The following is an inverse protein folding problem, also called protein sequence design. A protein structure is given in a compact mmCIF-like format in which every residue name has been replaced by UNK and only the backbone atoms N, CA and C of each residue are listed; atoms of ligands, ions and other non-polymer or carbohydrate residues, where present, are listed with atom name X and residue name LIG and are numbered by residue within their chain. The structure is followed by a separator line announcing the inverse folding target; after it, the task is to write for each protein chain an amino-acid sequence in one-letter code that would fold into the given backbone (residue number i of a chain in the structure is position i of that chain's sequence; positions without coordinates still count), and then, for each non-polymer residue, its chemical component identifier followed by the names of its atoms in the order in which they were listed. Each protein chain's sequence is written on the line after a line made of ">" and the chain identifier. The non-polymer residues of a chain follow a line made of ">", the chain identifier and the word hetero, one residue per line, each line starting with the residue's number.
data_IF_752025575154
#
_entry.id   IF_752025575154
#
_cell.length_a   1.000
_cell.length_b   1.000
_cell.length_c   1.000
_cell.angle_alpha   90.00
_cell.angle_beta   90.00
_cell.angle_gamma   90.00
#
_symmetry.space_group_name_H-M   'P 1'
#
loop_
_entity.id
_entity.type
_entity.pdbx_description
1 polymer ?
#
# COMPACT_ATOMS: atom_id res chain seq x y z
N UNK A 1 65.97 2.91 15.44
CA UNK A 1 65.01 3.82 15.09
C UNK A 1 64.09 3.33 14.00
N UNK A 2 62.36 2.86 14.03
CA UNK A 2 62.00 2.19 12.79
C UNK A 2 60.78 2.60 13.50
N UNK A 3 59.83 3.75 12.25
CA UNK A 3 58.47 4.11 12.99
C UNK A 3 57.67 3.42 12.26
N UNK A 4 56.84 2.64 13.27
CA UNK A 4 55.37 2.23 12.49
C UNK A 4 54.49 2.97 12.56
N UNK A 5 53.83 3.27 11.31
CA UNK A 5 53.03 4.50 11.04
C UNK A 5 51.74 3.53 11.25
N UNK A 6 50.77 3.40 11.98
CA UNK A 6 49.04 2.77 12.20
C UNK A 6 48.31 3.91 11.31
N UNK A 7 47.93 3.53 9.99
CA UNK A 7 47.07 4.16 9.16
C UNK A 7 45.83 3.33 9.35
N UNK A 8 44.94 4.21 10.22
CA UNK A 8 43.26 3.49 10.67
C UNK A 8 42.81 3.89 9.35
N UNK A 9 42.23 2.27 8.87
CA UNK A 9 41.23 2.28 7.80
C UNK A 9 39.89 2.68 8.60
N UNK A 10 39.07 3.43 8.31
CA UNK A 10 37.90 3.70 8.30
C UNK A 10 36.87 2.68 7.43
N UNK A 11 35.81 1.31 8.08
CA UNK A 11 35.00 0.90 7.42
C UNK A 11 34.05 1.75 7.22
N UNK A 12 33.79 2.11 6.18
CA UNK A 12 32.23 2.44 6.34
C UNK A 12 31.44 1.63 6.25
N UNK A 13 30.79 0.78 6.67
CA UNK A 13 29.51 0.00 6.87
C UNK A 13 28.53 0.71 6.31
N UNK A 14 28.21 0.67 5.02
CA UNK A 14 26.84 0.93 4.48
C UNK A 14 25.53 -0.23 4.75
N UNK A 15 24.96 -0.33 5.78
CA UNK A 15 23.98 -0.73 6.21
C UNK A 15 23.23 -0.41 4.95
N UNK A 16 23.39 -1.88 4.10
CA UNK A 16 22.14 -1.71 3.13
C UNK A 16 20.59 -2.42 3.95
N UNK A 17 19.84 -1.67 4.55
CA UNK A 17 18.05 -1.99 4.93
C UNK A 17 17.67 -2.80 3.67
N UNK A 18 17.62 -3.91 3.57
CA UNK A 18 17.04 -4.27 2.33
C UNK A 18 15.42 -4.65 3.48
N UNK A 19 14.67 -3.86 2.95
CA UNK A 19 13.10 -3.97 3.45
C UNK A 19 12.84 -5.06 2.93
N UNK A 20 12.51 -6.41 3.50
CA UNK A 20 12.07 -7.75 3.43
C UNK A 20 10.37 -7.22 3.28
N UNK A 21 10.13 -7.86 2.16
CA UNK A 21 8.68 -7.59 2.02
C UNK A 21 8.27 -9.01 2.57
N UNK A 22 7.60 -9.07 3.75
CA UNK A 22 7.20 -10.42 4.39
C UNK A 22 5.29 -10.46 3.94
N UNK A 23 4.96 -11.28 4.00
CA UNK A 23 3.55 -11.55 3.55
C UNK A 23 2.77 -12.44 4.52
N UNK A 24 1.66 -11.98 4.79
CA UNK A 24 0.80 -12.51 5.75
C UNK A 24 -1.00 -13.36 5.03
N UNK A 25 -0.95 -14.64 5.50
CA UNK A 25 -2.16 -15.43 4.77
C UNK A 25 -3.01 -15.31 5.41
N UNK A 26 -4.27 -15.16 5.29
CA UNK A 26 -6.21 -15.35 5.70
C UNK A 26 -6.54 -16.08 4.23
N UNK A 27 -7.44 -16.81 5.00
CA UNK A 27 -8.09 -18.19 4.45
C UNK A 27 -9.27 -18.25 4.36
N UNK A 28 -10.57 -17.87 3.58
CA UNK A 28 -12.26 -18.38 4.57
C UNK A 28 -12.07 -19.23 4.43
N UNK A 29 -12.83 -20.18 5.69
CA UNK A 29 -13.19 -21.09 6.11
C UNK A 29 -14.72 -21.32 6.05
N UNK A 30 -15.36 -20.66 6.22
CA UNK A 30 -16.64 -20.08 6.71
C UNK A 30 -18.11 -20.85 5.59
N UNK A 31 -17.33 -21.68 4.37
CA UNK A 31 -18.43 -22.48 3.79
C UNK A 31 -17.94 -21.82 2.38
N UNK A 32 -18.99 -22.08 1.67
CA UNK A 32 -18.84 -21.75 0.26
C UNK A 32 -19.59 -20.07 -0.22
N UNK A 33 -18.68 -19.00 -0.60
CA UNK A 33 -19.40 -17.77 -0.57
C UNK A 33 -20.60 -17.81 -1.96
N UNK A 34 -21.85 -17.20 -2.09
CA UNK A 34 -22.26 -17.04 -3.11
C UNK A 34 -22.57 -15.61 -3.81
N UNK A 35 -22.88 -16.10 -5.24
CA UNK A 35 -22.73 -15.19 -6.12
C UNK A 35 -23.51 -14.15 -6.14
N UNK A 36 -23.92 -13.16 -5.90
CA UNK A 36 -24.76 -11.66 -6.23
C UNK A 36 -25.20 -11.98 -7.47
N UNK A 37 -26.58 -12.40 -7.83
CA UNK A 37 -27.28 -11.77 -8.86
C UNK A 37 -27.83 -10.21 -8.92
N UNK A 38 -27.38 -9.51 -9.76
CA UNK A 38 -27.61 -8.11 -10.12
C UNK A 38 -27.95 -7.48 -11.56
N UNK A 39 -28.77 -6.52 -11.47
CA UNK A 39 -28.92 -6.08 -13.17
C UNK A 39 -29.18 -4.80 -12.84
N UNK A 40 -28.05 -3.57 -13.44
CA UNK A 40 -26.85 -3.60 -14.34
C UNK A 40 -25.61 -3.85 -12.76
N UNK A 41 -24.66 -5.10 -13.40
CA UNK A 41 -23.80 -5.23 -12.81
C UNK A 41 -22.95 -4.10 -13.00
N UNK A 42 -22.37 -3.32 -11.69
CA UNK A 42 -20.98 -2.53 -12.35
C UNK A 42 -20.62 -2.16 -10.53
N UNK A 43 -19.59 -1.43 -10.56
CA UNK A 43 -18.29 -1.54 -8.99
C UNK A 43 -19.09 -0.91 -7.84
N UNK A 44 -20.49 -0.06 -8.15
CA UNK A 44 -21.66 0.25 -6.89
C UNK A 44 -22.12 -1.30 -6.90
N UNK A 45 -22.51 -2.08 -7.27
CA UNK A 45 -23.32 -3.25 -6.80
C UNK A 45 -22.71 -3.72 -5.70
N UNK A 46 -23.33 -4.50 -4.83
CA UNK A 46 -22.98 -4.90 -3.81
C UNK A 46 -23.72 -6.14 -3.53
N UNK A 47 -22.64 -7.55 -3.22
CA UNK A 47 -22.74 -8.83 -2.93
C UNK A 47 -23.29 -8.35 -0.95
N UNK A 48 -24.83 -9.27 -1.09
CA UNK A 48 -25.43 -9.18 -0.09
C UNK A 48 -24.80 -10.58 1.09
N UNK A 49 -23.97 -11.41 -0.09
CA UNK A 49 -23.28 -12.42 0.45
C UNK A 49 -22.15 -12.37 0.91
N UNK A 50 -21.92 -11.09 0.37
CA UNK A 50 -19.92 -11.34 1.13
C UNK A 50 -20.05 -11.13 2.73
N UNK A 51 -18.90 -11.60 3.02
CA UNK A 51 -18.46 -11.49 4.26
C UNK A 51 -17.28 -10.93 4.48
N UNK A 52 -16.69 -10.50 6.18
CA UNK A 52 -15.47 -9.62 6.14
C UNK A 52 -14.32 -10.69 6.47
N UNK A 53 -12.97 -10.97 6.60
CA UNK A 53 -11.98 -11.72 6.55
C UNK A 53 -11.24 -10.43 7.14
N UNK A 54 -10.64 -10.63 8.14
CA UNK A 54 -9.51 -9.84 9.11
C UNK A 54 -8.25 -10.77 9.13
N UNK A 55 -7.08 -10.03 9.01
CA UNK A 55 -5.62 -10.29 9.03
C UNK A 55 -4.93 -9.15 9.95
N UNK A 56 -4.25 -9.58 10.46
CA UNK A 56 -3.02 -8.62 11.51
C UNK A 56 -1.82 -8.23 10.39
N UNK A 57 -1.52 -7.27 10.84
CA UNK A 57 0.42 -6.90 10.24
C UNK A 57 0.67 -6.15 11.57
N UNK A 58 2.25 -6.15 11.90
CA UNK A 58 2.78 -6.06 12.58
C UNK A 58 2.50 -4.05 12.17
N UNK A 59 2.57 -3.50 13.72
CA UNK A 59 2.48 -2.15 13.55
C UNK A 59 3.78 -1.38 12.74
N UNK A 60 3.08 0.16 12.28
CA UNK A 60 3.80 0.93 11.42
C UNK A 60 4.67 0.18 10.12
N UNK A 61 4.40 -1.40 9.97
CA UNK A 61 4.27 -1.26 7.95
C UNK A 61 3.46 -0.63 7.69
N UNK A 62 3.67 -0.86 5.98
CA UNK A 62 3.00 -0.75 4.89
C UNK A 62 2.55 -1.95 4.11
N UNK A 63 1.75 -1.74 3.09
CA UNK A 63 1.09 -2.92 1.91
C UNK A 63 1.70 -2.43 1.55
N UNK A 64 2.54 -3.23 0.56
CA UNK A 64 3.22 -3.39 -0.57
C UNK A 64 2.40 -3.70 -2.01
N UNK A 65 1.17 -5.07 -1.66
CA UNK A 65 0.66 -5.04 -2.15
C UNK A 65 -0.50 -6.43 -1.75
N UNK A 66 -1.75 -6.80 -2.17
CA UNK A 66 -2.43 -7.83 -1.70
C UNK A 66 -2.85 -8.77 -3.03
N UNK A 67 -2.32 -10.09 -3.00
CA UNK A 67 -2.56 -11.25 -3.87
C UNK A 67 -3.97 -11.83 -3.09
N UNK A 68 -4.98 -11.60 -4.19
CA UNK A 68 -6.26 -12.53 -3.96
C UNK A 68 -6.33 -14.04 -4.66
N UNK A 69 -6.57 -14.65 -3.86
CA UNK A 69 -6.94 -15.80 -4.71
C UNK A 69 -8.48 -16.95 -4.42
N UNK A 70 -9.00 -17.55 -5.17
CA UNK A 70 -10.16 -17.91 -4.99
C UNK A 70 -10.59 -18.76 -6.05
N UNK A 71 -11.35 -20.33 -5.97
CA UNK A 71 -12.02 -20.50 -7.35
C UNK A 71 -13.19 -20.39 -7.40
N UNK A 72 -13.91 -20.36 -8.37
CA UNK A 72 -15.23 -19.70 -8.99
C UNK A 72 -15.76 -20.89 -9.36
N UNK A 73 -16.76 -21.44 -9.24
CA UNK A 73 -17.33 -22.63 -9.67
C UNK A 73 -18.64 -22.44 -10.14
N UNK A 74 -19.13 -22.29 -11.44
CA UNK A 74 -20.33 -22.08 -12.54
C UNK A 74 -21.23 -23.69 -12.51
N UNK A 75 -22.47 -23.12 -12.65
CA UNK A 75 -23.07 -23.94 -13.01
C UNK A 75 -23.60 -24.23 -14.46
N UNK A 76 -23.44 -25.61 -15.47
CA UNK A 76 -23.81 -25.88 -16.42
C UNK A 76 -25.53 -25.65 -16.66
N UNK A 77 -25.83 -26.03 -17.89
CA UNK A 77 -26.76 -26.09 -18.20
C UNK A 77 -27.52 -24.99 -19.71
N UNK A 78 -27.73 -25.86 -20.56
CA UNK A 78 -28.28 -25.12 -21.72
C UNK A 78 -28.10 -23.88 -22.13
N UNK A 79 -29.33 -23.13 -22.11
CA UNK A 79 -29.64 -21.97 -22.26
C UNK A 79 -29.54 -21.22 -20.90
N UNK A 80 -29.12 -20.64 -20.26
CA UNK A 80 -28.96 -20.05 -18.57
C UNK A 80 -27.84 -20.11 -17.85
N UNK A 81 -26.89 -21.45 -18.37
CA UNK A 81 -25.58 -21.87 -17.66
C UNK A 81 -25.03 -20.28 -17.43
N UNK A 82 -23.95 -20.66 -16.40
CA UNK A 82 -23.36 -19.36 -16.10
C UNK A 82 -21.83 -19.85 -16.46
N UNK A 83 -21.27 -19.16 -16.95
CA UNK A 83 -19.22 -19.37 -16.77
C UNK A 83 -18.43 -18.51 -15.89
N UNK A 84 -17.10 -18.70 -15.41
CA UNK A 84 -16.58 -17.81 -14.99
C UNK A 84 -16.55 -16.28 -15.05
N UNK A 85 -16.35 -16.18 -16.43
CA UNK A 85 -16.22 -14.65 -16.98
C UNK A 85 -17.57 -13.83 -17.08
N UNK A 86 -18.52 -14.47 -16.34
CA UNK A 86 -20.05 -13.78 -16.21
C UNK A 86 -19.76 -13.22 -14.97
N UNK A 87 -18.81 -14.10 -14.06
CA UNK A 87 -18.86 -13.59 -12.55
C UNK A 87 -18.10 -12.58 -12.06
N UNK A 88 -18.01 -11.33 -11.98
CA UNK A 88 -17.36 -10.18 -11.06
C UNK A 88 -16.90 -9.93 -10.61
N UNK A 89 -15.77 -9.38 -9.70
CA UNK A 89 -15.36 -9.94 -8.16
C UNK A 89 -14.96 -8.33 -8.16
N UNK A 90 -15.33 -7.91 -7.04
CA UNK A 90 -14.11 -6.94 -6.52
C UNK A 90 -14.02 -6.87 -4.82
N UNK A 91 -12.89 -6.24 -5.01
CA UNK A 91 -12.04 -6.19 -2.86
C UNK A 91 -13.00 -5.15 -2.41
N UNK A 92 -13.62 -5.37 -1.30
CA UNK A 92 -13.88 -3.84 -0.58
C UNK A 92 -12.64 -3.83 0.72
N UNK A 93 -11.89 -3.04 0.65
CA UNK A 93 -10.79 -2.47 2.27
C UNK A 93 -11.99 -2.06 2.97
N UNK A 94 -12.34 -2.82 4.21
CA UNK A 94 -13.18 -2.25 5.02
C UNK A 94 -12.88 -1.00 5.81
N UNK A 95 -11.60 -1.98 6.82
CA UNK A 95 -11.26 -1.01 7.61
C UNK A 95 -10.00 0.47 7.18
N UNK A 96 -10.45 0.73 5.98
CA UNK A 96 -9.60 1.69 5.28
C UNK A 96 -10.33 2.29 4.25
N UNK A 97 -11.63 2.57 4.60
CA UNK A 97 -12.87 2.44 3.63
C UNK A 97 -12.66 2.78 2.04
N UNK A 98 -11.96 1.73 1.79
CA UNK A 98 -11.61 2.10 0.39
C UNK A 98 -12.01 0.69 -0.37
N UNK A 99 -11.94 0.68 -1.68
CA UNK A 99 -12.58 -0.65 -2.50
C UNK A 99 -11.69 -0.68 -3.99
N UNK A 100 -11.84 -1.87 -4.70
CA UNK A 100 -10.82 -1.69 -6.22
C UNK A 100 -12.15 -0.73 -7.23
N UNK A 101 -11.60 -0.11 -7.67
CA UNK A 101 -11.94 0.67 -8.80
C UNK A 101 -12.91 -0.02 -9.86
N UNK A 102 -12.81 -1.14 -10.05
CA UNK A 102 -12.89 -2.04 -11.09
C UNK A 102 -13.29 -3.56 -11.06
N UNK A 103 -14.23 -3.93 -11.79
CA UNK A 103 -14.56 -5.64 -11.66
C UNK A 103 -13.68 -6.00 -12.00
N UNK A 104 -12.99 -7.08 -11.69
CA UNK A 104 -12.51 -7.98 -12.33
C UNK A 104 -13.17 -9.89 -13.05
N UNK A 105 -13.15 -9.95 -14.09
CA UNK A 105 -14.41 -10.98 -14.42
C UNK A 105 -13.32 -12.45 -13.94
N UNK A 106 -13.43 -13.54 -14.18
CA UNK A 106 -13.04 -14.89 -15.03
C UNK A 106 -12.61 -14.85 -16.42
N UNK A 107 -11.95 -15.57 -16.81
CA UNK A 107 -11.37 -15.77 -17.88
C UNK A 107 -12.08 -16.77 -18.98
N UNK A 108 -12.59 -18.21 -18.20
CA UNK A 108 -13.72 -18.88 -19.20
C UNK A 108 -14.74 -18.67 -19.61
N UNK A 109 -15.07 -19.22 -20.66
CA UNK A 109 -16.25 -18.79 -20.94
C UNK A 109 -17.31 -20.13 -21.47
N UNK A 110 -16.90 -20.78 -20.67
CA UNK A 110 -17.49 -22.35 -20.83
C UNK A 110 -18.31 -22.72 -19.42
N UNK A 111 -19.87 -22.57 -19.97
CA UNK A 111 -20.99 -22.46 -18.67
C UNK A 111 -20.59 -24.59 -18.01
N UNK A 112 -20.54 -23.89 -16.93
CA UNK A 112 -20.44 -24.92 -15.65
C UNK A 112 -19.28 -25.24 -15.53
N UNK A 113 -18.51 -24.53 -15.93
CA UNK A 113 -16.62 -24.42 -15.65
C UNK A 113 -16.50 -24.10 -13.87
N UNK A 114 -14.84 -24.76 -13.17
CA UNK A 114 -14.30 -24.38 -12.20
C UNK A 114 -13.21 -23.53 -13.04
N UNK A 115 -12.85 -22.61 -12.48
CA UNK A 115 -11.64 -22.07 -12.36
C UNK A 115 -11.09 -21.36 -11.18
N UNK A 116 -9.65 -21.17 -11.10
CA UNK A 116 -8.99 -20.90 -10.60
C UNK A 116 -8.82 -19.42 -10.62
N UNK A 117 -8.52 -18.48 -10.01
CA UNK A 117 -8.67 -16.94 -10.13
C UNK A 117 -7.57 -16.59 -9.30
N UNK A 118 -6.41 -15.92 -9.58
CA UNK A 118 -5.52 -15.27 -8.69
C UNK A 118 -4.98 -14.06 -9.78
N UNK A 119 -5.31 -12.49 -8.77
CA UNK A 119 -4.92 -11.24 -9.19
C UNK A 119 -4.31 -10.79 -8.53
N UNK A 120 -3.04 -9.42 -8.53
CA UNK A 120 -2.55 -8.69 -7.73
C UNK A 120 -3.08 -7.07 -7.45
N UNK A 121 -3.24 -6.91 -6.48
CA UNK A 121 -4.33 -5.59 -6.62
C UNK A 121 -3.09 -4.66 -5.72
N UNK A 122 -3.11 -3.97 -6.34
CA UNK A 122 -2.22 -2.81 -6.07
C UNK A 122 -2.51 -1.30 -5.71
N UNK A 123 -3.80 -1.03 -5.74
CA UNK A 123 -4.92 -0.16 -5.53
C UNK A 123 -4.71 0.24 -3.69
N UNK A 124 -4.44 -0.56 -3.28
CA UNK A 124 -4.27 -0.73 -1.43
C UNK A 124 -2.61 -0.72 -1.09
N UNK A 125 -1.79 -0.10 -1.41
CA UNK A 125 -0.57 0.42 -1.52
C UNK A 125 -0.01 1.77 -0.49
N UNK A 126 0.65 0.96 0.38
CA UNK A 126 0.99 2.55 1.26
C UNK A 126 0.21 2.44 2.57
N UNK A 127 0.63 3.45 3.33
CA UNK A 127 0.48 3.19 4.93
C UNK A 127 -1.02 2.99 5.49
N UNK A 128 -1.37 2.33 6.26
CA UNK A 128 -2.75 1.88 6.59
C UNK A 128 -3.07 2.30 7.90
N UNK A 129 -4.13 2.82 8.47
CA UNK A 129 -4.77 3.47 9.55
C UNK A 129 -4.82 2.35 10.89
N UNK A 130 -4.77 1.30 10.14
CA UNK A 130 -5.21 -0.14 11.21
C UNK A 130 -4.23 -1.09 11.04
N UNK A 131 -3.74 -1.46 12.23
CA UNK A 131 -3.20 -3.35 12.48
C UNK A 131 -3.79 -4.01 12.02
N UNK A 132 -5.07 -4.05 11.88
CA UNK A 132 -6.35 -4.97 11.85
C UNK A 132 -7.15 -4.76 10.64
N UNK A 133 -6.21 -5.39 9.86
CA UNK A 133 -7.05 -5.30 7.80
C UNK A 133 -8.39 -5.94 8.18
N UNK A 134 -9.54 -5.66 7.77
CA UNK A 134 -10.91 -5.93 7.01
C UNK A 134 -11.00 -5.37 5.59
N UNK A 135 -10.97 -7.18 4.89
CA UNK A 135 -11.27 -7.40 3.87
C UNK A 135 -12.92 -7.84 3.48
N UNK A 136 -13.42 -7.95 2.07
CA UNK A 136 -14.71 -8.12 1.49
C UNK A 136 -14.39 -8.32 0.38
N UNK A 137 -14.86 -9.51 0.12
CA UNK A 137 -15.15 -9.93 -1.24
C UNK A 137 -16.74 -9.84 -1.59
N UNK A 138 -16.76 -9.23 -2.83
CA UNK A 138 -17.94 -8.52 -3.40
C UNK A 138 -18.20 -9.77 -5.25
N UNK A 139 -18.74 -10.95 -5.00
CA UNK A 139 -19.10 -11.64 -6.19
C UNK A 139 -20.40 -11.21 -6.70
N UNK A 140 -20.19 -10.93 -8.18
CA UNK A 140 -21.60 -10.23 -8.53
C UNK A 140 -21.57 -11.13 -10.08
N UNK A 141 -22.74 -11.52 -10.14
CA UNK A 141 -23.05 -11.85 -11.90
C UNK A 141 -24.21 -11.00 -12.06
N UNK A 142 -24.50 -10.97 -13.90
CA UNK A 142 -25.68 -10.32 -14.60
C UNK A 142 -26.95 -11.11 -14.15
N UNK A 143 -28.13 -11.43 -13.58
CA UNK A 143 -29.31 -11.61 -13.90
C UNK A 143 -30.21 -10.72 -13.77
N UNK A 144 -31.72 -10.52 -13.83
CA UNK A 144 -33.11 -9.76 -13.90
C UNK A 144 -33.42 -10.01 -13.04
N UNK A 145 -33.39 -11.69 -11.84
CA UNK A 145 -33.83 -11.54 -10.10
C UNK A 145 -32.77 -11.26 -9.76
N UNK A 146 -33.04 -10.52 -8.92
CA UNK A 146 -31.66 -10.40 -7.95
C UNK A 146 -31.35 -11.60 -6.19
N UNK A 147 -30.41 -12.10 -6.43
CA UNK A 147 -30.32 -13.20 -5.54
C UNK A 147 -29.32 -13.30 -4.98
N UNK A 148 -28.70 -13.74 -3.96
CA UNK A 148 -27.56 -14.42 -3.22
C UNK A 148 -27.28 -15.42 -3.01
N UNK A 149 -27.14 -16.24 -3.79
CA UNK A 149 -27.28 -17.58 -3.75
C UNK A 149 -25.84 -18.42 -4.16
N UNK A 150 -25.62 -19.90 -3.88
CA UNK A 150 -24.70 -20.39 -4.48
C UNK A 150 -25.66 -21.49 -5.39
N UNK A 151 -26.43 -21.25 -6.18
CA UNK A 151 -26.81 -22.79 -7.35
C UNK A 151 -26.68 -22.07 -8.62
N UNK A 152 -26.51 -20.55 -9.35
CA UNK A 152 -25.82 -20.33 -10.38
C UNK A 152 -24.16 -20.65 -10.62
N UNK A 153 -23.89 -19.50 -9.16
CA UNK A 153 -22.31 -19.58 -9.40
C UNK A 153 -21.94 -19.57 -7.86
N UNK A 154 -20.55 -20.40 -7.55
CA UNK A 154 -20.11 -19.73 -6.07
C UNK A 154 -18.57 -19.71 -6.14
N UNK A 155 -18.19 -19.18 -5.03
CA UNK A 155 -16.65 -18.96 -4.26
C UNK A 155 -16.63 -20.60 -3.92
N UNK A 156 -15.80 -21.63 -4.11
CA UNK A 156 -15.50 -22.84 -3.82
C UNK A 156 -14.82 -22.30 -1.92
N UNK A 157 -15.45 -23.19 -0.93
CA UNK A 157 -14.75 -23.09 0.36
C UNK A 157 -13.63 -22.86 0.24
N UNK A 158 -13.05 -22.55 1.26
CA UNK A 158 -11.46 -22.98 1.87
C UNK A 158 -10.31 -22.29 0.56
N UNK A 159 -10.76 -21.85 -0.70
CA UNK A 159 -10.27 -21.35 -1.79
C UNK A 159 -10.11 -19.63 -2.04
N UNK A 160 -10.63 -19.20 -1.33
CA UNK A 160 -10.86 -17.67 -1.36
C UNK A 160 -9.32 -17.48 0.12
N UNK A 161 -7.99 -16.97 -0.61
CA UNK A 161 -7.39 -16.26 0.21
C UNK A 161 -7.25 -14.80 -0.16
N UNK A 162 -6.58 -13.93 0.97
CA UNK A 162 -5.91 -12.95 0.76
C UNK A 162 -4.49 -12.94 1.04
N UNK A 163 -3.83 -12.54 0.33
CA UNK A 163 -2.25 -12.52 1.02
C UNK A 163 -1.88 -11.05 0.99
N UNK A 164 -1.57 -10.48 2.29
CA UNK A 164 -1.18 -9.59 2.25
C UNK A 164 0.71 -9.53 2.57
N UNK A 165 0.69 -8.64 1.11
CA UNK A 165 2.62 -8.08 1.23
C UNK A 165 2.79 -6.95 2.10
N UNK A 166 3.82 -7.24 2.68
CA UNK A 166 3.62 -5.37 3.71
C UNK A 166 5.39 -5.54 4.06
N UNK A 167 5.87 -4.25 4.61
CA UNK A 167 7.12 -4.34 4.79
C UNK A 167 6.99 -3.23 6.03
N UNK A 168 8.15 -2.59 6.85
CA UNK A 168 8.21 -1.94 7.69
C UNK A 168 8.23 -0.32 6.88
N UNK A 169 7.03 0.91 7.10
CA UNK A 169 7.67 2.26 6.56
C UNK A 169 8.55 2.68 6.85
N UNK A 170 8.28 3.86 5.73
CA UNK A 170 9.85 4.28 5.63
C UNK A 170 10.57 5.03 6.96
N UNK A 171 11.03 4.87 7.01
CA UNK A 171 11.75 6.11 8.45
C UNK A 171 12.33 7.33 8.64
N UNK A 172 12.56 7.23 6.57
CA UNK A 172 13.35 8.94 6.40
C UNK A 172 12.12 9.31 5.26
N UNK A 173 11.43 9.80 5.46
CA UNK A 173 10.37 10.57 4.43
C UNK A 173 11.18 11.92 4.21
N UNK A 174 11.68 12.39 3.22
CA UNK A 174 11.84 13.92 2.47
C UNK A 174 11.12 14.85 3.68
N UNK A 175 11.83 15.75 4.38
CA UNK A 175 11.64 17.13 5.22
C UNK A 175 10.80 17.65 4.55
N UNK A 176 9.86 18.04 5.12
CA UNK A 176 8.83 19.41 4.72
C UNK A 176 8.57 20.34 5.17
N UNK A 177 7.73 21.85 4.61
CA UNK A 177 7.39 22.77 5.56
C UNK A 177 8.78 23.49 5.63
N UNK A 178 9.74 23.91 5.22
CA UNK A 178 10.65 24.61 5.70
C UNK A 178 10.28 25.91 5.80
N UNK A 179 10.79 26.74 6.96
CA UNK A 179 10.63 27.57 7.80
C UNK A 179 11.70 28.66 7.87
N UNK A 180 11.87 29.86 8.34
CA UNK A 180 12.71 30.59 8.76
C UNK A 180 12.10 31.50 9.75
N UNK A 181 12.56 30.98 10.84
CA UNK A 181 11.72 31.10 12.42
C UNK A 181 12.03 32.41 12.89
N UNK A 182 13.47 33.24 12.71
CA UNK A 182 13.85 34.42 13.06
C UNK A 182 15.02 34.21 12.25
N UNK A 183 15.52 35.73 11.52
CA UNK A 183 16.70 36.10 11.68
C UNK A 183 17.81 37.61 12.76
N UNK A 184 18.61 37.33 12.57
CA UNK A 184 19.67 38.55 13.38
C UNK A 184 20.99 38.63 12.06
N UNK A 185 21.83 39.02 12.42
CA UNK A 185 22.80 39.66 11.88
C UNK A 185 24.28 38.87 11.18
N UNK A 186 24.16 37.75 11.66
CA UNK A 186 24.88 36.83 11.09
C UNK A 186 24.22 35.42 11.61
N UNK A 187 22.95 35.10 11.54
CA UNK A 187 22.61 34.08 12.11
C UNK A 187 21.02 34.05 11.84
N UNK A 188 20.45 32.46 11.30
CA UNK A 188 19.21 32.43 10.99
C UNK A 188 18.61 31.15 11.52
N UNK A 189 17.70 31.11 11.83
CA UNK A 189 16.95 29.95 12.85
C UNK A 189 16.23 29.36 11.63
N UNK A 190 16.03 28.13 11.53
CA UNK A 190 15.43 27.18 10.29
C UNK A 190 14.48 26.22 11.16
N UNK A 191 13.39 26.40 10.95
CA UNK A 191 12.49 24.85 11.34
C UNK A 191 11.90 24.02 10.07
N UNK A 192 11.69 22.85 10.39
CA UNK A 192 11.10 21.58 9.15
C UNK A 192 10.24 20.88 10.04
N UNK A 193 9.45 19.72 9.15
CA UNK A 193 8.67 18.60 9.68
C UNK A 193 9.98 17.72 8.97
N UNK A 194 10.26 17.07 10.02
CA UNK A 194 11.26 15.98 9.66
C UNK A 194 11.41 14.81 8.92
N UNK A 195 9.98 14.15 8.38
CA UNK A 195 9.65 12.77 7.93
C UNK A 195 10.17 12.06 8.62
N UNK A 196 10.57 12.29 9.90
CA UNK A 196 11.14 11.11 10.57
C UNK A 196 12.69 10.49 10.48
N UNK A 197 13.51 10.99 10.28
CA UNK A 197 15.01 11.48 10.27
C UNK A 197 15.18 11.98 11.16
N UNK A 198 16.95 11.96 11.93
CA UNK A 198 17.79 12.79 12.90
C UNK A 198 18.66 13.47 12.84
N UNK A 199 18.70 13.02 11.41
CA UNK A 199 19.56 14.17 10.89
C UNK A 199 19.25 14.95 9.09
N UNK A 200 19.62 16.02 8.87
CA UNK A 200 19.48 16.55 7.88
C UNK A 200 20.62 17.08 7.36
N UNK A 201 20.75 17.94 5.95
CA UNK A 201 21.51 18.41 5.41
C UNK A 201 20.35 19.62 4.73
N UNK A 202 21.32 20.98 5.62
CA UNK A 202 20.66 22.11 5.27
C UNK A 202 21.65 23.35 4.15
N UNK A 203 20.79 23.14 2.46
CA UNK A 203 21.44 24.16 2.18
C UNK A 203 21.01 25.40 1.60
N UNK A 204 21.98 26.23 1.77
CA UNK A 204 21.84 27.72 1.41
C UNK A 204 22.70 28.15 0.31
N UNK A 205 22.05 29.56 -0.65
CA UNK A 205 22.79 30.10 -1.45
C UNK A 205 22.63 31.89 -1.85
N UNK A 206 22.89 32.17 -2.88
CA UNK A 206 22.13 33.58 -2.93
C UNK A 206 20.79 33.07 -3.79
N UNK A 207 20.06 34.28 -3.77
CA UNK A 207 18.56 33.81 -4.12
C UNK A 207 18.49 33.40 -5.27
N UNK A 208 18.25 32.22 -6.12
CA UNK A 208 18.17 31.63 -7.29
C UNK A 208 18.41 30.73 -7.58
N UNK A 209 19.66 30.58 -6.25
CA UNK A 209 21.21 29.48 -6.64
C UNK A 209 20.18 28.11 -7.04
N UNK A 210 20.80 27.29 -7.89
CA UNK A 210 20.57 26.11 -7.86
C UNK A 210 20.81 24.77 -6.76
N UNK A 211 19.35 24.24 -6.02
CA UNK A 211 19.74 23.19 -5.40
C UNK A 211 20.85 22.23 -6.00
N UNK A 212 22.07 22.31 -5.37
CA UNK A 212 23.19 21.29 -5.04
C UNK A 212 24.32 22.05 -5.48
N UNK A 213 24.38 23.78 -5.74
CA UNK A 213 25.35 24.53 -5.91
C UNK A 213 25.70 25.01 -4.99
N UNK A 214 24.87 25.00 -3.41
CA UNK A 214 24.71 25.78 -2.06
C UNK A 214 25.99 25.76 -1.36
N UNK A 215 25.88 26.47 -0.35
CA UNK A 215 26.92 25.98 0.91
C UNK A 215 26.18 24.83 1.84
N UNK A 216 26.11 23.83 2.13
CA UNK A 216 26.08 22.94 2.93
C UNK A 216 26.11 22.66 4.25
N UNK A 217 25.08 22.68 5.34
CA UNK A 217 25.50 22.23 6.26
C UNK A 217 24.65 21.24 7.18
N UNK A 218 25.16 20.16 7.55
CA UNK A 218 25.05 19.03 8.58
C UNK A 218 24.26 19.50 9.60
N UNK A 219 23.01 19.49 9.89
CA UNK A 219 21.91 19.58 10.76
C UNK A 219 21.31 17.82 11.54
N UNK A 220 21.89 18.22 12.59
CA UNK A 220 21.44 17.38 13.88
C UNK A 220 20.31 17.33 14.52
N UNK A 221 19.67 18.73 14.65
CA UNK A 221 18.50 19.45 15.24
C UNK A 221 17.35 19.65 14.36
N UNK A 222 16.26 20.08 15.18
CA UNK A 222 15.31 20.91 14.28
C UNK A 222 14.59 21.54 15.55
N UNK A 223 14.31 22.88 15.56
CA UNK A 223 15.17 23.75 14.75
C UNK A 223 16.48 23.68 15.20
N UNK A 224 17.00 24.47 13.58
CA UNK A 224 18.84 24.41 13.29
C UNK A 224 19.01 25.66 12.94
N UNK A 225 20.20 26.43 13.96
CA UNK A 225 20.68 27.41 13.43
C UNK A 225 22.11 28.02 12.52
N UNK A 226 21.76 28.03 11.22
CA UNK A 226 22.71 28.67 10.50
C UNK A 226 23.53 29.73 11.11
N UNK A 227 25.25 29.83 11.14
CA UNK A 227 25.88 30.31 11.62
C UNK A 227 26.83 30.89 10.40
N UNK A 228 27.19 32.32 10.80
CA UNK A 228 28.57 32.88 9.92
C UNK A 228 28.10 33.39 8.34
N UNK A 229 26.34 33.60 8.57
CA UNK A 229 25.90 34.84 7.26
C UNK A 229 26.80 35.65 7.67
N UNK A 230 26.51 36.30 6.28
CA UNK A 230 26.70 37.77 6.27
C UNK A 230 25.45 39.00 6.49
N UNK A 231 25.83 40.02 7.33
CA UNK A 231 25.05 40.84 7.81
C UNK A 231 24.34 41.42 6.50
N UNK A 232 23.33 41.88 6.24
CA UNK A 232 22.17 42.60 5.49
C UNK A 232 22.51 41.73 4.18
N UNK A 233 22.54 40.83 3.74
CA UNK A 233 22.84 39.90 2.46
C UNK A 233 21.59 39.12 2.70
N UNK A 234 20.84 38.69 1.17
CA UNK A 234 19.66 37.70 1.11
C UNK A 234 20.41 36.64 0.58
N UNK A 235 19.85 35.14 1.34
CA UNK A 235 20.05 34.21 0.91
C UNK A 235 19.04 33.54 0.23
#
# INVERSE_FOLDING_TARGET
>A
MKRLLLSAAAVLFAFSANAQISSDTLTYTRGTLGVQAVFPVNINSQSSCADTMGISIPSGHWISSIELKYEVQTQGGGFGGVAPNDVGTYVEFVSESSKETGLTYGTSGTNGTTESVSRTINEFNGAVTDTFLVFKLHPLRQAFTAACDTNSAKITDSTYQIIVNHYPAPTCFQPTNLAVDWTMSAQAQLSWTTGGSSSWEVEYGAPGFTPGTGTRLSALTNPFVVTGLTASTSY
#
